data_IF_341762826588
#
_entry.id   IF_341762826588
#
_cell.length_a   1.000
_cell.length_b   1.000
_cell.length_c   1.000
_cell.angle_alpha   90.00
_cell.angle_beta   90.00
_cell.angle_gamma   90.00
#
_symmetry.space_group_name_H-M   'P 1'
#
loop_
_entity.id
_entity.type
_entity.pdbx_description
1 polymer ?
#
# COMPACT_ATOMS: atom_id res chain seq x y z
N UNK A 1 12.66 25.63 -10.09
CA UNK A 1 12.50 24.47 -11.46
C UNK A 1 11.34 24.36 -11.78
N UNK A 2 10.24 24.98 -12.51
CA UNK A 2 8.85 25.17 -12.38
C UNK A 2 9.01 23.88 -13.57
N UNK A 3 7.87 22.57 -13.57
CA UNK A 3 7.96 22.07 -14.43
C UNK A 3 6.03 21.63 -15.04
N UNK A 4 6.64 22.09 -16.28
CA UNK A 4 5.16 22.49 -16.86
C UNK A 4 4.45 21.24 -17.41
N UNK A 5 2.96 21.83 -17.47
CA UNK A 5 2.24 21.33 -19.06
C UNK A 5 2.85 20.30 -19.94
N UNK A 6 2.02 19.29 -19.82
CA UNK A 6 1.98 18.24 -20.92
C UNK A 6 1.24 18.00 -21.72
N UNK A 7 0.32 18.40 -22.50
CA UNK A 7 -0.67 18.94 -23.34
C UNK A 7 -0.96 17.06 -24.43
N UNK A 8 -0.44 15.81 -23.72
CA UNK A 8 -0.16 14.98 -24.27
C UNK A 8 -1.08 13.64 -24.28
N UNK A 9 -2.65 13.77 -23.87
CA UNK A 9 -3.99 13.13 -23.80
C UNK A 9 -4.64 13.68 -24.18
N UNK A 10 -5.04 13.34 -25.44
CA UNK A 10 -5.86 13.69 -26.56
C UNK A 10 -6.24 12.16 -27.67
N UNK A 11 -7.32 11.86 -27.59
CA UNK A 11 -7.24 10.95 -28.50
C UNK A 11 -6.85 9.33 -28.39
N UNK A 12 -8.08 8.77 -27.72
CA UNK A 12 -8.90 7.52 -28.38
C UNK A 12 -10.14 7.64 -27.87
N UNK A 13 -11.11 7.98 -28.32
CA UNK A 13 -12.76 8.07 -28.07
C UNK A 13 -13.36 7.55 -29.00
N UNK A 14 -13.64 6.04 -29.57
CA UNK A 14 -14.46 5.63 -30.22
C UNK A 14 -15.99 5.52 -29.98
N UNK A 15 -16.53 6.54 -30.69
CA UNK A 15 -17.94 6.22 -31.16
C UNK A 15 -18.60 5.05 -30.72
N UNK A 16 -20.04 4.59 -30.74
CA UNK A 16 -21.32 4.64 -29.99
C UNK A 16 -21.77 3.98 -29.20
N UNK A 17 -22.83 4.37 -28.79
CA UNK A 17 -24.30 4.30 -29.14
C UNK A 17 -25.06 5.52 -28.10
N UNK A 18 -25.99 6.06 -29.24
CA UNK A 18 -27.40 6.59 -28.54
C UNK A 18 -28.38 5.69 -28.00
N UNK A 19 -28.89 6.16 -26.71
CA UNK A 19 -29.94 5.91 -25.99
C UNK A 19 -31.29 6.97 -25.79
N UNK A 20 -32.41 6.69 -25.86
CA UNK A 20 -33.43 7.40 -26.47
C UNK A 20 -33.68 8.67 -25.03
N UNK A 21 -34.36 9.65 -25.16
CA UNK A 21 -34.84 10.84 -24.49
C UNK A 21 -35.47 10.19 -23.18
N UNK A 22 -35.02 10.73 -22.37
CA UNK A 22 -35.89 10.65 -20.96
C UNK A 22 -36.07 11.95 -20.92
N UNK A 23 -37.89 12.11 -20.95
CA UNK A 23 -38.51 13.50 -19.89
C UNK A 23 -38.31 13.89 -18.91
N UNK A 24 -38.30 15.05 -18.63
CA UNK A 24 -39.12 16.22 -17.84
C UNK A 24 -39.22 15.56 -16.11
N UNK A 25 -38.17 16.08 -15.48
CA UNK A 25 -39.39 16.20 -14.12
C UNK A 25 -38.18 17.64 -13.27
N UNK A 26 -38.80 18.96 -13.54
CA UNK A 26 -38.71 20.15 -12.90
C UNK A 26 -39.17 19.68 -11.39
N UNK A 27 -38.65 19.67 -10.16
CA UNK A 27 -38.95 19.67 -8.56
C UNK A 27 -38.52 20.81 -7.92
N UNK A 28 -39.23 21.27 -7.76
CA UNK A 28 -38.79 22.65 -6.94
C UNK A 28 -38.27 22.23 -5.19
N UNK A 29 -37.94 22.93 -4.72
CA UNK A 29 -38.00 23.34 -3.24
C UNK A 29 -37.54 22.56 -2.44
N UNK A 30 -36.82 23.23 -1.54
CA UNK A 30 -36.44 22.53 -0.38
C UNK A 30 -35.19 22.90 1.08
N UNK A 31 -35.42 23.98 1.59
CA UNK A 31 -34.27 24.79 2.48
C UNK A 31 -33.64 23.95 3.43
N UNK A 32 -32.43 23.43 3.65
CA UNK A 32 -32.20 22.74 4.69
C UNK A 32 -31.14 23.86 5.45
N UNK A 33 -31.93 23.89 6.91
CA UNK A 33 -31.33 24.92 8.04
C UNK A 33 -29.76 24.53 8.07
N UNK A 34 -28.62 25.60 8.03
CA UNK A 34 -27.76 25.48 8.92
C UNK A 34 -27.81 24.93 10.27
N UNK A 35 -27.39 23.86 10.71
CA UNK A 35 -27.02 23.44 11.64
C UNK A 35 -25.60 23.81 12.79
N UNK A 36 -25.21 23.65 13.88
CA UNK A 36 -24.32 24.47 14.48
C UNK A 36 -23.10 23.54 14.06
N UNK A 37 -22.15 23.94 13.57
CA UNK A 37 -21.00 23.98 13.61
C UNK A 37 -20.15 22.94 15.41
N UNK A 38 -20.67 21.65 15.34
CA UNK A 38 -19.43 21.19 16.24
C UNK A 38 -17.94 21.07 15.64
N UNK A 39 -17.14 21.88 16.51
CA UNK A 39 -16.13 21.92 16.13
C UNK A 39 -15.98 20.41 17.12
N UNK A 40 -15.78 19.57 16.30
CA UNK A 40 -14.70 18.37 17.32
C UNK A 40 -13.47 18.49 17.74
N UNK A 41 -13.10 18.54 18.40
CA UNK A 41 -11.70 18.75 18.57
C UNK A 41 -11.30 16.92 18.88
N UNK A 42 -10.58 16.58 17.18
CA UNK A 42 -10.20 15.42 16.99
C UNK A 42 -8.72 15.26 18.37
N UNK A 43 -9.30 14.55 19.17
CA UNK A 43 -7.78 13.66 19.55
C UNK A 43 -7.37 12.89 18.47
N UNK A 44 -6.25 13.65 18.02
CA UNK A 44 -5.12 13.15 16.99
C UNK A 44 -4.75 11.84 17.65
N UNK A 45 -5.17 10.85 17.65
CA UNK A 45 -4.43 9.34 17.84
C UNK A 45 -3.29 9.70 17.47
N UNK A 46 -2.12 9.89 18.34
CA UNK A 46 -0.54 9.63 18.34
C UNK A 46 -0.15 8.68 16.85
N UNK A 47 -0.31 9.45 15.62
CA UNK A 47 -0.40 8.11 14.74
C UNK A 47 1.40 7.66 14.96
N UNK A 48 1.41 5.67 15.51
CA UNK A 48 2.73 5.27 15.47
C UNK A 48 3.86 5.19 14.07
N UNK A 49 4.90 6.29 14.29
CA UNK A 49 5.63 6.31 13.39
C UNK A 49 5.89 5.58 12.61
N UNK A 50 6.89 4.79 11.95
CA UNK A 50 7.61 3.90 11.56
C UNK A 50 8.93 3.64 12.28
N UNK A 51 9.35 2.81 13.49
CA UNK A 51 10.31 2.71 13.57
C UNK A 51 11.81 2.70 12.62
N UNK A 52 12.99 3.60 12.94
CA UNK A 52 13.95 3.56 12.43
C UNK A 52 14.78 1.93 11.94
N UNK A 53 14.61 1.07 13.20
CA UNK A 53 14.99 0.02 12.64
C UNK A 53 14.33 -1.13 11.43
N UNK A 54 13.32 -0.65 10.93
CA UNK A 54 12.69 -0.97 9.66
C UNK A 54 12.90 -0.59 8.53
N UNK A 55 13.79 0.81 8.37
CA UNK A 55 14.06 1.11 7.47
C UNK A 55 15.45 1.10 7.27
N UNK A 56 15.66 0.16 5.78
CA UNK A 56 17.11 0.02 5.41
C UNK A 56 17.72 1.22 4.12
N UNK A 57 19.26 1.29 4.30
CA UNK A 57 20.09 2.10 3.71
C UNK A 57 20.19 1.30 2.49
N UNK A 58 19.93 -0.19 2.36
CA UNK A 58 20.12 -1.17 0.97
C UNK A 58 19.82 -2.65 1.78
N UNK A 59 18.81 -3.06 0.76
CA UNK A 59 18.51 -4.48 1.31
C UNK A 59 20.04 -5.29 1.16
N UNK A 60 20.39 -5.07 0.46
CA UNK A 60 22.35 -6.13 0.42
C UNK A 60 23.02 -5.31 1.54
N UNK A 61 24.19 -6.76 2.31
CA UNK A 61 25.00 -6.12 2.66
C UNK A 61 26.69 -5.99 2.02
N UNK A 62 27.48 -5.81 2.67
CA UNK A 62 28.42 -5.14 1.48
C UNK A 62 29.13 -6.50 0.93
N UNK A 63 28.62 -7.27 1.45
CA UNK A 63 28.97 -8.74 -0.11
C UNK A 63 28.20 -8.91 -0.85
N UNK A 64 27.40 -7.71 -1.11
CA UNK A 64 25.97 -8.08 -2.16
C UNK A 64 25.33 -9.32 -1.56
N UNK A 65 25.09 -9.85 -0.32
CA UNK A 65 24.34 -10.25 -0.26
C UNK A 65 22.88 -9.87 0.24
N UNK A 66 21.83 -10.83 0.37
CA UNK A 66 20.72 -10.35 1.64
C UNK A 66 20.52 -10.13 2.62
N UNK A 67 20.47 -9.05 3.30
CA UNK A 67 20.53 -8.88 4.82
C UNK A 67 19.60 -9.93 5.26
N UNK A 68 20.10 -10.62 6.31
CA UNK A 68 19.23 -12.01 6.96
C UNK A 68 17.97 -11.16 7.74
N UNK A 69 18.20 -9.75 8.37
CA UNK A 69 17.00 -9.04 9.31
C UNK A 69 15.78 -9.48 8.10
N UNK A 70 15.97 -9.32 7.27
CA UNK A 70 14.65 -8.65 5.77
C UNK A 70 13.82 -10.42 6.09
N UNK A 71 14.84 -11.31 6.14
CA UNK A 71 13.90 -12.52 6.23
C UNK A 71 13.01 -13.14 7.54
N UNK A 72 13.61 -12.59 8.98
CA UNK A 72 13.01 -13.40 10.28
C UNK A 72 12.74 -11.73 10.93
N UNK A 73 13.75 -11.43 11.87
CA UNK A 73 13.33 -10.25 12.72
C UNK A 73 12.49 -8.80 12.53
N UNK A 74 13.13 -8.81 11.43
CA UNK A 74 12.69 -7.17 10.90
C UNK A 74 10.93 -7.60 10.47
N UNK A 75 10.66 -8.56 9.58
CA UNK A 75 9.33 -8.52 8.78
C UNK A 75 8.43 -9.13 9.90
N UNK A 76 8.94 -9.75 11.38
CA UNK A 76 8.09 -10.60 12.17
C UNK A 76 7.67 -9.02 13.17
N UNK A 77 8.69 -8.20 13.51
CA UNK A 77 8.18 -7.21 14.36
C UNK A 77 7.24 -6.81 13.46
N UNK A 78 7.91 -6.08 12.57
CA UNK A 78 6.78 -4.81 11.84
C UNK A 78 5.39 -5.53 11.15
N UNK A 79 5.31 -6.83 11.71
CA UNK A 79 3.97 -7.35 10.83
C UNK A 79 3.28 -7.74 12.56
N UNK A 80 4.27 -7.71 14.12
CA UNK A 80 3.10 -7.73 14.93
C UNK A 80 2.54 -5.79 15.44
N UNK A 81 3.61 -5.53 15.05
CA UNK A 81 3.18 -3.82 14.74
C UNK A 81 2.27 -3.23 14.36
N UNK A 82 1.96 -3.52 12.68
CA UNK A 82 0.94 -3.63 11.92
C UNK A 82 -0.46 -4.15 12.38
N UNK A 83 -0.34 -4.85 13.04
CA UNK A 83 -1.60 -6.35 13.95
C UNK A 83 -2.03 -5.63 14.56
N UNK A 84 -1.73 -4.12 15.73
CA UNK A 84 -1.90 -3.67 16.39
C UNK A 84 -2.36 -2.02 15.58
N UNK A 85 -2.42 -1.58 14.58
CA UNK A 85 -2.89 -0.35 14.21
C UNK A 85 -4.11 -0.63 13.49
N UNK A 86 -5.07 0.02 13.59
CA UNK A 86 -6.27 -0.05 13.07
C UNK A 86 -6.15 1.10 12.12
N UNK A 87 -6.93 0.80 11.03
CA UNK A 87 -7.34 1.48 9.67
C UNK A 87 -7.84 2.50 9.90
N UNK A 88 -7.84 4.05 9.47
CA UNK A 88 -8.27 4.82 9.76
C UNK A 88 -10.07 5.05 9.26
N UNK A 89 -10.00 4.22 7.94
CA UNK A 89 -11.70 4.40 7.82
C UNK A 89 -12.64 3.31 8.78
N UNK A 90 -12.05 2.34 8.96
CA UNK A 90 -12.98 1.71 9.51
C UNK A 90 -12.79 0.64 11.12
N UNK A 91 -11.59 1.43 11.48
CA UNK A 91 -10.91 0.91 12.79
C UNK A 91 -10.85 0.01 13.07
N UNK A 92 -11.02 -1.42 12.15
CA UNK A 92 -10.62 -2.30 11.97
C UNK A 92 -8.78 -2.45 11.73
N UNK A 93 -8.03 -3.99 12.25
CA UNK A 93 -6.73 -4.13 12.10
C UNK A 93 -6.83 -4.36 10.19
N UNK A 94 -5.71 -3.83 9.80
CA UNK A 94 -4.95 -4.17 8.72
C UNK A 94 -5.59 -5.93 8.11
N UNK A 95 -6.24 -6.21 6.99
CA UNK A 95 -6.84 -7.61 7.08
C UNK A 95 -5.60 -8.30 6.27
N UNK A 96 -5.38 -9.83 6.27
CA UNK A 96 -4.56 -10.14 5.78
C UNK A 96 -4.53 -9.68 3.80
N UNK A 97 -5.65 -9.92 3.59
CA UNK A 97 -6.16 -9.83 2.27
C UNK A 97 -5.93 -9.04 1.59
N UNK A 98 -5.53 -7.21 2.31
CA UNK A 98 -4.91 -5.63 2.11
C UNK A 98 -3.54 -6.15 1.83
N UNK A 99 -2.90 -6.59 2.36
CA UNK A 99 -1.39 -7.05 2.59
C UNK A 99 -0.80 -7.98 1.67
N UNK A 100 -2.10 -8.90 0.76
CA UNK A 100 -1.77 -9.64 0.02
C UNK A 100 -1.74 -9.10 -1.31
N UNK A 101 -2.70 -7.81 -1.23
CA UNK A 101 -2.94 -7.16 -2.55
C UNK A 101 -1.69 -5.80 -2.44
N UNK A 102 -1.31 -5.73 -1.51
CA UNK A 102 0.52 -4.93 -1.94
C UNK A 102 1.51 -6.41 -2.64
N UNK A 103 1.37 -7.01 -1.94
CA UNK A 103 2.58 -8.00 -2.39
C UNK A 103 1.85 -8.35 -4.05
N UNK A 104 0.84 -8.85 -4.52
CA UNK A 104 0.46 -9.40 -5.49
C UNK A 104 1.49 -8.32 -6.60
N UNK A 105 0.86 -6.84 -6.07
CA UNK A 105 0.83 -5.91 -6.96
C UNK A 105 2.61 -5.65 -7.41
N UNK A 106 3.36 -5.75 -6.37
CA UNK A 106 4.81 -5.72 -6.74
C UNK A 106 5.05 -7.01 -7.28
N UNK A 107 4.66 -8.22 -7.02
CA UNK A 107 4.95 -9.44 -7.56
C UNK A 107 4.86 -9.51 -9.18
N UNK A 108 4.45 -9.07 -9.52
CA UNK A 108 3.86 -8.99 -11.07
C UNK A 108 4.94 -8.20 -12.29
N UNK A 109 6.05 -7.15 -11.29
CA UNK A 109 7.29 -7.14 -11.96
C UNK A 109 8.32 -7.29 -11.59
N UNK A 110 8.38 -7.50 -10.22
CA UNK A 110 9.47 -7.58 -9.36
C UNK A 110 10.22 -9.08 -9.09
N UNK A 111 9.11 -10.11 -9.91
CA UNK A 111 9.67 -11.33 -9.90
C UNK A 111 10.55 -11.40 -11.54
N UNK A 112 9.40 -11.02 -12.38
CA UNK A 112 9.88 -10.94 -13.79
C UNK A 112 10.78 -10.15 -13.95
N UNK A 113 11.12 -9.02 -13.17
CA UNK A 113 12.55 -8.41 -13.26
C UNK A 113 14.20 -9.48 -13.17
N UNK A 114 13.36 -9.82 -11.88
CA UNK A 114 14.90 -10.62 -11.36
C UNK A 114 14.98 -12.00 -12.29
N UNK A 115 14.03 -12.68 -12.99
CA UNK A 115 14.49 -13.96 -13.94
C UNK A 115 14.75 -13.34 -15.41
N UNK A 116 14.93 -11.72 -15.54
CA UNK A 116 15.53 -11.32 -16.39
C UNK A 116 14.42 -11.29 -17.30
N UNK A 117 12.58 -11.63 -17.33
CA UNK A 117 11.64 -11.43 -18.24
C UNK A 117 11.54 -10.08 -18.60
N UNK A 118 11.74 -9.19 -17.47
CA UNK A 118 10.60 -7.63 -17.65
C UNK A 118 12.63 -6.90 -17.95
N UNK A 119 12.45 -5.56 -18.32
CA UNK A 119 13.27 -5.22 -18.44
C UNK A 119 13.14 -4.01 -17.08
N UNK A 120 14.62 -3.27 -17.21
CA UNK A 120 14.60 -2.46 -15.66
C UNK A 120 13.62 -1.11 -16.09
N UNK A 121 13.85 -0.31 -16.97
CA UNK A 121 13.28 0.63 -17.28
C UNK A 121 11.63 0.96 -17.14
N UNK A 122 10.93 -1.00 -17.78
CA UNK A 122 9.26 -1.18 -17.57
C UNK A 122 9.28 -1.74 -16.09
N UNK A 123 10.14 -1.79 -15.28
CA UNK A 123 9.68 -2.76 -14.18
C UNK A 123 9.49 -1.22 -13.21
N UNK A 124 10.44 -0.03 -13.52
CA UNK A 124 10.44 1.11 -12.79
C UNK A 124 9.38 2.06 -13.04
N UNK A 125 8.53 1.67 -14.28
CA UNK A 125 7.21 2.39 -14.46
C UNK A 125 6.03 1.78 -13.93
N UNK A 126 6.13 0.43 -13.91
CA UNK A 126 5.42 -0.63 -13.29
C UNK A 126 5.37 -0.10 -11.36
N UNK A 127 6.70 0.15 -11.24
CA UNK A 127 6.61 0.44 -9.65
C UNK A 127 6.26 1.81 -9.41
N UNK A 128 6.20 2.55 -10.65
CA UNK A 128 5.42 3.72 -10.45
C UNK A 128 4.04 3.85 -10.20
N UNK A 129 3.68 3.07 -11.20
CA UNK A 129 1.53 2.92 -11.16
C UNK A 129 1.66 2.13 -10.28
N UNK A 130 2.09 0.96 -9.35
CA UNK A 130 1.90 0.43 -7.87
C UNK A 130 2.08 1.21 -7.00
N UNK A 131 3.24 1.95 -6.96
CA UNK A 131 2.88 2.93 -5.74
C UNK A 131 2.01 4.05 -5.74
N UNK A 132 1.43 4.67 -6.96
CA UNK A 132 0.44 5.83 -7.08
C UNK A 132 -1.18 5.17 -6.85
N UNK A 133 -1.54 3.82 -7.58
CA UNK A 133 -2.61 3.23 -7.49
C UNK A 133 -2.86 2.34 -6.08
N UNK A 134 -1.59 1.42 -5.66
CA UNK A 134 -2.26 0.82 -4.24
C UNK A 134 -1.31 1.43 -2.90
N UNK A 135 -0.71 2.14 -3.12
CA UNK A 135 -0.29 2.85 -1.77
C UNK A 135 -0.54 4.11 -1.82
N UNK A 136 -0.79 5.15 -2.56
CA UNK A 136 -1.24 6.31 -2.12
C UNK A 136 -2.77 6.29 -2.55
N UNK A 137 -3.22 6.06 -3.47
CA UNK A 137 -4.59 5.76 -3.14
C UNK A 137 -5.34 5.05 -2.43
N UNK A 138 -4.81 4.46 -2.15
CA UNK A 138 -5.54 3.52 -1.03
C UNK A 138 -5.18 3.98 0.44
N UNK A 139 -4.11 4.28 0.66
CA UNK A 139 -3.76 5.19 2.01
C UNK A 139 -5.32 6.59 1.94
N UNK A 140 -5.69 7.36 0.98
CA UNK A 140 -6.21 8.35 0.98
C UNK A 140 -7.38 8.08 0.67
N UNK A 141 -7.61 6.58 0.98
CA UNK A 141 -9.12 5.95 1.36
C UNK A 141 -9.26 5.56 2.46
N UNK A 142 -8.43 5.88 3.48
CA UNK A 142 -7.84 5.03 4.54
C UNK A 142 -7.92 3.37 4.74
N UNK A 143 -8.11 3.00 3.81
CA UNK A 143 -7.30 1.08 3.55
C UNK A 143 -6.25 0.81 3.95
N UNK A 144 -4.98 1.46 4.35
CA UNK A 144 -3.54 1.28 4.68
C UNK A 144 -3.36 2.41 5.64
N UNK A 145 -2.89 1.38 6.44
CA UNK A 145 -2.04 2.07 8.37
C UNK A 145 -1.17 2.73 7.52
N UNK A 146 -0.69 4.26 7.75
CA UNK A 146 0.26 5.19 7.43
C UNK A 146 1.67 4.37 7.89
N UNK A 147 1.89 3.58 8.78
CA UNK A 147 3.04 3.07 8.96
C UNK A 147 3.03 1.80 7.70
N UNK A 148 2.47 1.66 6.68
CA UNK A 148 3.07 0.53 5.91
C UNK A 148 2.94 1.65 4.44
N UNK A 149 2.34 2.98 4.51
CA UNK A 149 2.96 3.49 3.52
C UNK A 149 4.29 4.42 3.92
N UNK A 150 4.61 4.86 5.02
CA UNK A 150 5.81 5.08 5.33
C UNK A 150 7.26 4.29 5.32
N UNK A 151 6.54 2.97 5.51
CA UNK A 151 7.55 1.95 5.42
C UNK A 151 8.04 2.17 3.42
N UNK A 152 7.12 2.15 2.51
CA UNK A 152 7.07 2.25 0.84
C UNK A 152 8.19 3.08 0.73
N UNK A 153 7.27 4.31 1.14
CA UNK A 153 7.99 5.50 0.76
C UNK A 153 9.25 5.50 1.40
N UNK A 154 9.66 4.99 2.26
CA UNK A 154 10.82 5.15 2.85
C UNK A 154 11.90 4.44 2.17
N UNK A 155 11.65 3.55 1.35
CA UNK A 155 12.88 2.79 0.51
C UNK A 155 12.38 2.78 -0.78
N UNK A 156 11.18 3.76 -1.10
CA UNK A 156 10.92 3.80 -2.66
C UNK A 156 11.79 4.29 -3.38
N UNK A 157 12.90 5.04 -3.34
CA UNK A 157 14.31 5.94 -3.66
C UNK A 157 15.21 4.48 -4.04
N UNK A 158 15.44 3.67 -2.75
CA UNK A 158 16.38 2.79 -2.81
C UNK A 158 15.89 1.47 -3.90
N UNK A 159 14.69 0.92 -3.87
CA UNK A 159 13.99 0.20 -4.82
C UNK A 159 13.90 0.73 -6.01
N UNK A 160 14.11 2.22 -6.62
CA UNK A 160 14.85 2.38 -8.31
C UNK A 160 15.96 2.77 -7.97
N UNK A 161 16.72 2.52 -6.96
CA UNK A 161 18.25 3.01 -7.55
C UNK A 161 18.37 1.82 -8.76
N UNK A 162 17.78 0.49 -8.49
CA UNK A 162 18.30 -0.52 -9.56
C UNK A 162 17.67 -1.60 -9.46
N UNK A 163 17.92 -2.77 -10.08
CA UNK A 163 16.83 -3.74 -10.03
C UNK A 163 16.96 -5.07 -8.62
N UNK A 164 18.38 -4.60 -8.01
CA UNK A 164 18.57 -5.59 -6.53
C UNK A 164 17.89 -5.34 -5.97
N UNK A 165 17.17 -3.99 -5.74
CA UNK A 165 16.88 -3.50 -4.40
C UNK A 165 15.70 -3.49 -4.63
N UNK A 166 15.01 -3.49 -6.13
CA UNK A 166 13.44 -3.33 -5.98
C UNK A 166 13.12 -4.51 -5.56
N UNK A 167 13.74 -5.75 -6.04
CA UNK A 167 13.86 -7.01 -5.56
C UNK A 167 13.84 -7.29 -3.78
N UNK A 168 14.68 -6.82 -3.31
CA UNK A 168 14.95 -6.73 -1.80
C UNK A 168 13.67 -5.79 -1.21
N UNK A 169 13.02 -5.25 -1.23
CA UNK A 169 11.65 -5.01 -0.82
C UNK A 169 10.78 -5.96 -1.55
N UNK A 170 10.65 -6.15 -2.50
CA UNK A 170 9.40 -7.61 -2.25
C UNK A 170 9.90 -8.49 -1.81
N UNK A 171 11.37 -9.11 -1.47
CA UNK A 171 11.33 -10.08 -0.34
C UNK A 171 11.45 -9.45 0.80
N UNK A 172 11.29 -8.19 1.36
CA UNK A 172 10.70 -7.65 2.76
C UNK A 172 9.40 -7.98 2.78
N UNK A 173 8.54 -7.52 1.94
CA UNK A 173 7.00 -7.62 1.63
C UNK A 173 6.52 -8.69 1.59
N UNK A 174 7.37 -9.66 0.91
CA UNK A 174 6.81 -11.45 0.99
C UNK A 174 6.92 -11.92 2.05
N UNK A 175 7.63 -11.73 3.06
CA UNK A 175 8.55 -12.02 4.41
C UNK A 175 7.36 -11.36 5.59
N UNK A 176 6.97 -9.73 4.94
CA UNK A 176 5.96 -9.41 6.09
C UNK A 176 4.47 -9.82 6.01
N UNK A 177 4.40 -10.55 4.53
CA UNK A 177 2.80 -11.25 4.70
C UNK A 177 3.14 -13.00 5.04
N UNK A 178 4.30 -13.32 5.19
CA UNK A 178 4.21 -14.59 5.98
C UNK A 178 4.21 -14.59 7.01
N UNK A 179 5.03 -13.63 7.89
CA UNK A 179 4.86 -13.03 9.63
C UNK A 179 3.02 -12.28 10.34
N UNK A 180 2.51 -11.72 8.93
CA UNK A 180 1.43 -11.07 9.27
C UNK A 180 0.11 -12.15 9.71
N UNK A 181 0.21 -12.71 11.04
CA UNK A 181 -1.04 -13.40 11.30
C UNK A 181 -2.15 -12.64 11.71
N UNK A 182 -3.20 -12.85 11.16
CA UNK A 182 -4.49 -11.84 11.43
C UNK A 182 -4.95 -13.06 12.80
N UNK A 183 -4.71 -11.75 14.12
CA UNK A 183 -5.42 -12.32 15.10
C UNK A 183 -6.79 -12.41 15.08
N UNK A 184 -6.90 -14.11 14.92
CA UNK A 184 -8.62 -14.29 15.25
C UNK A 184 -8.67 -15.87 14.47
N UNK A 185 -7.68 -16.44 13.82
CA UNK A 185 -7.74 -17.68 13.18
C UNK A 185 -6.71 -18.76 14.06
N UNK A 186 -5.69 -18.73 14.32
CA UNK A 186 -4.92 -20.07 14.84
C UNK A 186 -5.17 -20.00 16.72
N UNK A 187 -5.69 -19.60 17.39
CA UNK A 187 -6.18 -19.48 18.77
C UNK A 187 -7.14 -20.49 18.75
N UNK A 188 -7.90 -21.43 18.20
CA UNK A 188 -8.61 -22.60 18.23
C UNK A 188 -7.80 -23.95 18.23
N UNK A 189 -6.47 -24.18 17.88
CA UNK A 189 -5.91 -25.62 18.00
C UNK A 189 -4.82 -25.23 19.26
N UNK A 190 -4.25 -24.36 19.48
CA UNK A 190 -3.57 -24.74 20.81
C UNK A 190 -4.14 -25.10 22.00
N UNK A 191 -5.58 -25.02 22.64
CA UNK A 191 -6.24 -25.26 23.24
C UNK A 191 -6.87 -26.90 23.24
N UNK A 192 -6.33 -27.41 22.32
CA UNK A 192 -6.99 -28.82 21.93
C UNK A 192 -6.18 -29.75 22.35
N UNK A 193 -4.42 -29.42 22.05
CA UNK A 193 -3.28 -30.44 22.65
C UNK A 193 -2.43 -30.34 24.05
N UNK A 194 -3.78 -30.05 25.08
CA UNK A 194 -3.27 -29.88 26.28
C UNK A 194 -4.28 -30.67 27.10
N UNK A 195 -5.42 -31.07 26.96
CA UNK A 195 -6.46 -31.96 27.58
C UNK A 195 -6.09 -33.33 26.59
#
# INVERSE_FOLDING_TARGET
>A
MKLGDNPDFRRIAGDRRQGPPQQGRSGQGGGRPQGPDRGGHQDRQTEQALPQQFVFDSFYDSNGKLRQELFFQSPQDLARLLAKQKLPKTDEPLSMGQLRFLYMGMLRFAKPLNEGKLDWPTAREDFGHFYVQRVVYQAKRGFLPQMLVDLIEKHRQLALSNPREMYGLFLYLKHLLCYYQEKGRNVRDETARHR
#
